data_IF_924332412353
#
_entry.id   IF_924332412353
#
_cell.length_a   1.000
_cell.length_b   1.000
_cell.length_c   1.000
_cell.angle_alpha   90.00
_cell.angle_beta   90.00
_cell.angle_gamma   90.00
#
_symmetry.space_group_name_H-M   'P 1'
#
loop_
_entity.id
_entity.type
_entity.pdbx_description
1 polymer ?
#
# COMPACT_ATOMS: atom_id res chain seq x y z
N UNK A 1 -15.59 24.00 -13.22
CA UNK A 1 -15.84 22.59 -12.76
C UNK A 1 -14.73 22.05 -12.91
N UNK A 2 -14.28 21.89 -11.68
CA UNK A 2 -12.52 20.94 -11.91
C UNK A 2 -12.99 19.55 -12.19
N UNK A 3 -12.50 18.67 -13.47
CA UNK A 3 -12.97 17.76 -13.85
C UNK A 3 -12.56 16.85 -12.57
N UNK A 4 -11.43 16.87 -11.81
CA UNK A 4 -10.90 16.28 -10.73
C UNK A 4 -12.09 15.86 -9.58
N UNK A 5 -12.93 17.05 -9.56
CA UNK A 5 -14.34 17.25 -8.36
C UNK A 5 -15.13 16.61 -8.68
N UNK A 6 -15.88 16.32 -9.96
CA UNK A 6 -16.74 15.19 -10.50
C UNK A 6 -16.16 13.86 -10.26
N UNK A 7 -14.73 13.62 -10.50
CA UNK A 7 -14.52 11.88 -10.57
C UNK A 7 -14.58 11.56 -9.03
N UNK A 8 -13.91 12.19 -8.27
CA UNK A 8 -14.22 12.06 -6.37
C UNK A 8 -15.63 12.09 -6.14
N UNK A 9 -16.50 12.44 -6.71
CA UNK A 9 -18.22 12.67 -6.43
C UNK A 9 -18.75 10.93 -6.89
N UNK A 10 -17.91 10.95 -7.73
CA UNK A 10 -18.70 9.56 -8.52
C UNK A 10 -17.91 8.47 -7.73
N UNK A 11 -16.99 8.26 -7.10
CA UNK A 11 -16.35 7.25 -6.51
C UNK A 11 -16.76 7.09 -4.98
N UNK A 12 -17.26 8.30 -4.65
CA UNK A 12 -18.31 8.51 -3.20
C UNK A 12 -19.82 7.30 -3.59
N UNK A 13 -20.04 7.18 -4.99
CA UNK A 13 -21.59 6.56 -5.15
C UNK A 13 -20.95 5.02 -4.84
N UNK A 14 -20.00 4.76 -5.26
CA UNK A 14 -19.72 3.17 -5.03
C UNK A 14 -19.84 2.94 -3.40
N UNK A 15 -20.27 1.87 -3.36
CA UNK A 15 -20.55 1.19 -1.90
C UNK A 15 -19.06 0.45 -1.71
N UNK A 16 -18.85 0.63 -0.04
CA UNK A 16 -17.78 0.49 0.48
C UNK A 16 -16.77 -0.82 -0.43
N UNK A 17 -17.57 -1.99 -0.28
CA UNK A 17 -16.81 -3.46 -1.00
C UNK A 17 -16.58 -2.71 -2.87
N UNK A 18 -17.31 -2.28 -3.66
CA UNK A 18 -17.05 -1.72 -4.89
C UNK A 18 -15.96 -0.91 -4.77
N UNK A 19 -16.04 0.04 -4.00
CA UNK A 19 -13.95 0.97 -4.00
C UNK A 19 -13.16 0.27 -3.57
N UNK A 20 -13.24 -1.12 -2.47
CA UNK A 20 -12.48 -1.90 -2.73
C UNK A 20 -11.97 -2.45 -3.70
N UNK A 21 -12.55 -3.26 -3.96
CA UNK A 21 -12.55 -3.72 -5.75
C UNK A 21 -11.94 -2.83 -6.79
N UNK A 22 -12.54 -1.73 -6.78
CA UNK A 22 -11.72 -0.68 -7.40
C UNK A 22 -10.43 -0.60 -6.94
N UNK A 23 -10.13 -0.25 -5.86
CA UNK A 23 -8.61 -0.11 -5.55
C UNK A 23 -8.00 -1.34 -5.87
N UNK A 24 -8.18 -2.30 -5.48
CA UNK A 24 -7.38 -3.74 -6.14
C UNK A 24 -7.67 -3.45 -7.68
N UNK A 25 -8.16 -3.53 -8.36
CA UNK A 25 -8.10 -3.19 -9.99
C UNK A 25 -7.48 -2.55 -10.17
N UNK A 26 -7.18 -0.90 -9.79
CA UNK A 26 -6.50 -0.05 -9.91
C UNK A 26 -5.15 -0.12 -9.74
N UNK A 27 -4.72 -1.22 -8.52
CA UNK A 27 -3.65 -1.39 -8.23
C UNK A 27 -2.71 -2.73 -8.73
N UNK A 28 -3.87 -3.48 -9.14
CA UNK A 28 -3.16 -4.41 -10.35
C UNK A 28 -3.12 -4.04 -11.74
N UNK A 29 -3.36 -2.99 -11.89
CA UNK A 29 -3.21 -2.21 -13.77
C UNK A 29 -1.95 -1.62 -13.61
N UNK A 30 -0.44 -1.78 -12.12
CA UNK A 30 -0.02 -0.54 -12.44
C UNK A 30 0.95 -1.18 -12.25
N UNK A 31 2.15 -1.21 -13.19
CA UNK A 31 3.48 -1.89 -13.86
C UNK A 31 4.89 -1.25 -13.39
N UNK A 32 5.48 -2.05 -12.79
CA UNK A 32 6.91 -1.37 -11.76
C UNK A 32 7.11 -0.48 -12.72
N UNK A 33 7.10 0.03 -13.90
CA UNK A 33 8.22 1.02 -14.68
C UNK A 33 7.20 2.45 -14.46
N UNK A 34 5.93 1.87 -14.24
CA UNK A 34 5.12 3.52 -14.12
C UNK A 34 5.11 4.02 -12.89
N UNK A 35 5.78 3.32 -11.62
CA UNK A 35 6.48 3.63 -10.31
C UNK A 35 7.47 3.81 -10.31
N UNK A 36 8.33 5.10 -10.75
CA UNK A 36 9.72 5.21 -10.62
C UNK A 36 10.21 5.71 -9.38
N UNK A 37 11.44 4.45 -8.74
CA UNK A 37 11.76 4.72 -7.68
C UNK A 37 13.07 5.31 -8.01
N UNK A 38 13.47 6.26 -6.70
CA UNK A 38 14.57 7.11 -6.60
C UNK A 38 15.76 6.05 -6.28
N UNK A 39 16.87 6.72 -6.50
CA UNK A 39 18.04 5.34 -6.06
C UNK A 39 18.27 5.40 -4.56
N UNK A 40 18.07 6.53 -3.67
CA UNK A 40 18.08 6.59 -2.46
C UNK A 40 16.64 5.46 -2.12
N UNK A 41 15.62 5.55 -2.58
CA UNK A 41 14.70 4.60 -2.66
C UNK A 41 15.18 2.96 -2.69
N UNK A 42 15.74 2.70 -3.59
CA UNK A 42 15.87 1.62 -3.83
C UNK A 42 17.27 1.21 -3.36
N UNK A 43 18.20 1.88 -3.06
CA UNK A 43 18.97 1.44 -1.81
C UNK A 43 18.83 0.97 -0.37
N UNK A 44 17.96 1.80 -0.04
CA UNK A 44 17.27 1.92 1.36
C UNK A 44 15.93 0.34 1.35
N UNK A 45 15.44 0.03 0.21
CA UNK A 45 14.73 -1.64 -0.05
C UNK A 45 16.10 -2.55 -0.03
N UNK A 46 17.35 -1.97 -0.69
CA UNK A 46 18.46 -3.48 -0.30
C UNK A 46 19.12 -3.18 0.62
N UNK A 47 19.32 -2.32 1.18
CA UNK A 47 19.86 -2.18 2.56
C UNK A 47 18.87 -3.09 3.61
N UNK A 48 17.38 -2.87 4.10
CA UNK A 48 16.25 -3.24 4.34
C UNK A 48 16.40 -5.21 4.30
N UNK A 49 16.42 -5.59 2.94
CA UNK A 49 16.65 -6.67 2.73
C UNK A 49 17.33 -7.18 2.91
N UNK A 50 18.53 -7.05 3.12
CA UNK A 50 20.32 -7.26 3.53
C UNK A 50 19.92 -7.59 4.64
N UNK A 51 19.34 -6.69 5.92
CA UNK A 51 19.29 -6.92 7.38
C UNK A 51 18.38 -7.87 7.37
N UNK A 52 17.09 -8.12 7.25
CA UNK A 52 16.20 -8.88 7.03
C UNK A 52 17.10 -10.08 7.08
N UNK A 53 17.79 -10.74 5.85
CA UNK A 53 18.43 -11.87 5.45
C UNK A 53 19.50 -12.10 6.46
N UNK A 54 20.10 -11.23 7.24
CA UNK A 54 21.38 -11.26 7.87
C UNK A 54 20.28 -11.73 9.50
N UNK A 55 19.32 -11.20 9.72
CA UNK A 55 18.01 -11.34 10.85
C UNK A 55 16.84 -11.49 10.83
N UNK A 56 16.00 -12.98 10.28
CA UNK A 56 14.57 -12.93 9.73
C UNK A 56 14.03 -12.65 11.25
N UNK A 57 14.47 -12.69 12.41
CA UNK A 57 13.70 -12.14 14.15
C UNK A 57 13.97 -10.49 13.81
N UNK A 58 14.57 -10.24 13.15
CA UNK A 58 14.19 -8.21 13.47
C UNK A 58 12.82 -7.47 12.63
N UNK A 59 12.30 -8.60 12.21
CA UNK A 59 10.56 -8.56 11.21
C UNK A 59 10.29 -8.48 12.49
N UNK A 60 8.91 -8.11 12.63
CA UNK A 60 7.06 -8.80 13.13
C UNK A 60 6.42 -9.51 12.13
N UNK A 61 5.79 -10.44 12.62
CA UNK A 61 4.85 -11.10 12.01
C UNK A 61 4.34 -10.29 11.73
N UNK A 62 3.33 -10.98 10.57
CA UNK A 62 2.02 -10.46 10.32
C UNK A 62 0.86 -10.32 11.36
N UNK A 63 0.61 -11.35 12.19
CA UNK A 63 -0.14 -11.65 13.16
C UNK A 63 0.34 -10.59 14.43
N UNK A 64 1.47 -10.45 14.41
CA UNK A 64 1.78 -8.84 15.56
C UNK A 64 1.13 -7.90 15.16
N UNK A 65 1.07 -7.11 13.96
CA UNK A 65 0.96 -6.23 13.06
C UNK A 65 -0.50 -5.71 13.52
N UNK A 66 -1.06 -7.01 13.15
CA UNK A 66 -2.21 -6.74 12.85
C UNK A 66 -2.93 -7.10 14.01
N UNK A 67 -2.90 -7.64 14.91
CA UNK A 67 -3.46 -7.62 16.47
C UNK A 67 -3.15 -5.71 16.97
N UNK A 68 -2.12 -5.55 16.80
CA UNK A 68 -1.70 -4.19 17.23
C UNK A 68 -2.67 -2.71 16.15
N UNK A 69 -2.85 -3.12 14.90
CA UNK A 69 -3.81 -2.59 14.33
C UNK A 69 -5.33 -2.23 14.98
N UNK A 70 -5.89 -3.86 15.18
CA UNK A 70 -7.10 -3.70 15.79
C UNK A 70 -7.26 -3.09 17.24
N UNK A 71 -5.96 -3.20 17.90
CA UNK A 71 -6.34 -3.24 19.37
C UNK A 71 -6.00 -1.40 19.25
N UNK A 72 -5.88 -0.58 18.25
CA UNK A 72 -5.52 0.53 18.37
C UNK A 72 -7.25 1.49 17.51
N UNK A 73 -8.15 0.50 17.11
CA UNK A 73 -9.46 0.83 16.50
C UNK A 73 -10.52 0.23 17.95
N UNK A 74 -10.39 -0.27 18.58
CA UNK A 74 -11.25 -0.95 19.61
C UNK A 74 -10.82 1.00 21.08
#
# INVERSE_FOLDING_TARGET
MDMFDSDHVDLLKLSPSERLLLVQDLWDSLRPEDIPLTQWQKAELDRRKAAYQANPAAGRSWDEVQRQIVERHD
#
